data_IF_769210952361
#
_entry.id   IF_769210952361
#
_cell.length_a   1.000
_cell.length_b   1.000
_cell.length_c   1.000
_cell.angle_alpha   90.00
_cell.angle_beta   90.00
_cell.angle_gamma   90.00
#
_symmetry.space_group_name_H-M   'P 1'
#
loop_
_entity.id
_entity.type
_entity.pdbx_description
1 polymer ?
#
# COMPACT_ATOMS: atom_id res chain seq x y z
N UNK A 1 14.63 5.09 55.43
CA UNK A 1 15.42 5.85 54.07
C UNK A 1 13.70 5.19 53.13
N UNK A 2 13.23 6.61 53.26
CA UNK A 2 12.14 6.94 52.63
C UNK A 2 12.40 8.34 51.46
N UNK A 3 12.39 7.91 50.14
CA UNK A 3 12.43 8.77 48.97
C UNK A 3 12.78 8.26 47.56
N UNK A 4 11.89 7.49 47.17
CA UNK A 4 11.40 6.82 45.81
C UNK A 4 10.55 8.04 45.82
N UNK A 5 10.54 9.41 44.62
CA UNK A 5 9.55 10.09 44.29
C UNK A 5 8.87 9.57 43.63
N UNK A 6 7.37 9.56 43.63
CA UNK A 6 6.48 9.67 42.76
C UNK A 6 7.18 9.58 41.55
N UNK A 7 7.05 8.70 40.63
CA UNK A 7 7.50 8.83 39.06
C UNK A 7 6.24 9.05 38.46
N UNK A 8 5.07 10.31 38.73
CA UNK A 8 4.29 10.65 37.94
C UNK A 8 4.72 10.34 36.37
N UNK A 9 4.60 8.87 36.14
CA UNK A 9 4.59 8.43 34.63
C UNK A 9 3.67 8.20 34.11
N UNK A 10 3.17 8.29 32.78
CA UNK A 10 2.18 7.68 31.68
C UNK A 10 2.21 6.55 31.82
N UNK A 11 1.18 5.68 32.08
CA UNK A 11 1.10 3.71 31.10
C UNK A 11 0.93 3.93 29.77
N UNK A 12 2.10 3.51 28.66
CA UNK A 12 1.52 3.34 27.58
C UNK A 12 1.42 1.49 27.17
N UNK A 13 0.51 1.33 26.89
CA UNK A 13 -0.11 -0.07 26.71
C UNK A 13 -0.43 -0.18 24.94
N UNK A 14 0.41 -1.42 24.33
CA UNK A 14 0.02 -2.32 22.79
C UNK A 14 -0.82 -3.41 23.36
N UNK A 15 -2.10 -3.40 22.20
CA UNK A 15 -3.06 -4.27 22.15
C UNK A 15 -3.22 -4.85 21.15
N UNK A 16 -2.81 -6.33 20.67
CA UNK A 16 -2.72 -7.07 19.53
C UNK A 16 -4.27 -8.13 19.76
N UNK A 17 -5.06 -7.44 18.91
CA UNK A 17 -6.35 -8.62 19.32
C UNK A 17 -6.83 -8.86 18.46
N UNK A 18 -6.76 -10.36 17.97
CA UNK A 18 -7.90 -11.33 16.51
C UNK A 18 -9.43 -10.25 16.85
N UNK A 19 -9.63 -9.74 15.70
CA UNK A 19 -11.21 -9.53 15.10
C UNK A 19 -11.67 -10.19 14.83
N UNK A 20 -12.98 -10.50 15.85
CA UNK A 20 -14.34 -11.11 15.26
C UNK A 20 -14.72 -10.74 14.10
N UNK A 21 -14.44 -11.41 12.86
CA UNK A 21 -14.91 -10.90 11.65
C UNK A 21 -16.35 -10.70 11.34
N UNK A 22 -17.15 -11.28 12.15
CA UNK A 22 -18.42 -11.09 12.25
C UNK A 22 -19.17 -9.55 12.51
N UNK A 23 -18.08 -8.97 12.98
CA UNK A 23 -18.27 -7.59 13.15
C UNK A 23 -17.85 -6.55 12.05
N UNK A 24 -17.04 -7.13 11.15
CA UNK A 24 -16.58 -6.82 9.83
C UNK A 24 -17.67 -6.25 8.81
N UNK A 25 -17.31 -5.18 7.50
CA UNK A 25 -18.13 -5.62 6.77
C UNK A 25 -18.48 -6.74 5.63
N UNK A 26 -19.29 -6.91 4.75
CA UNK A 26 -19.73 -8.04 4.43
C UNK A 26 -18.64 -8.47 3.45
N UNK A 27 -18.76 -7.39 2.29
CA UNK A 27 -17.40 -7.17 1.51
C UNK A 27 -15.77 -7.95 2.00
N UNK A 28 -15.62 -6.97 3.16
CA UNK A 28 -14.29 -7.14 3.95
C UNK A 28 -14.13 -8.76 4.46
N UNK A 29 -15.21 -9.35 4.76
CA UNK A 29 -15.37 -10.42 5.26
C UNK A 29 -15.29 -11.81 4.40
N UNK A 30 -16.11 -11.37 3.16
CA UNK A 30 -15.50 -12.12 2.10
C UNK A 30 -14.39 -12.20 1.43
N UNK A 31 -13.71 -10.97 1.48
CA UNK A 31 -12.47 -10.90 0.70
C UNK A 31 -10.82 -11.53 1.74
N UNK A 32 -11.48 -11.23 2.94
CA UNK A 32 -10.45 -11.78 3.69
C UNK A 32 -10.61 -13.63 4.36
N UNK A 33 -11.66 -13.89 3.95
CA UNK A 33 -12.23 -15.17 4.45
C UNK A 33 -11.28 -15.88 5.86
N UNK A 34 -11.08 -17.00 5.95
CA UNK A 34 -10.41 -17.78 6.72
C UNK A 34 -8.85 -16.72 7.44
N UNK A 35 -8.31 -16.02 7.07
CA UNK A 35 -7.16 -15.18 7.20
C UNK A 35 -7.08 -14.62 8.62
N UNK A 36 -6.27 -14.56 9.27
CA UNK A 36 -5.89 -13.36 10.18
C UNK A 36 -6.44 -12.26 9.69
N UNK A 37 -6.79 -11.64 11.05
CA UNK A 37 -7.26 -10.13 11.18
C UNK A 37 -7.50 -9.67 12.23
N UNK A 38 -6.25 -8.67 12.78
CA UNK A 38 -5.61 -8.12 14.06
C UNK A 38 -6.33 -6.66 14.37
N UNK A 39 -6.42 -6.69 15.17
CA UNK A 39 -6.37 -4.62 15.49
C UNK A 39 -5.52 -4.88 16.25
N UNK A 40 -4.60 -3.71 15.95
CA UNK A 40 -3.07 -3.11 16.82
C UNK A 40 -3.98 -1.57 17.38
N UNK A 41 -3.59 -1.19 18.41
CA UNK A 41 -4.26 -0.20 19.85
C UNK A 41 -3.07 0.29 20.61
N UNK A 42 -2.55 1.49 20.66
CA UNK A 42 -2.03 2.00 21.98
C UNK A 42 -3.12 2.67 22.68
N UNK A 43 -3.16 2.77 24.06
CA UNK A 43 -3.49 3.19 24.74
C UNK A 43 -2.61 4.34 25.73
N UNK A 44 -2.87 5.38 26.38
CA UNK A 44 -2.27 5.79 27.77
C UNK A 44 -3.03 6.03 28.52
N UNK A 45 -2.65 5.56 29.90
CA UNK A 45 -3.58 5.53 30.90
C UNK A 45 -4.61 4.72 30.77
N UNK A 46 -5.05 4.23 29.75
CA UNK A 46 -6.24 2.93 29.55
C UNK A 46 -6.88 3.50 28.32
N UNK A 47 -7.11 4.94 28.09
CA UNK A 47 -7.49 5.44 27.07
C UNK A 47 -6.66 5.13 25.49
N UNK A 48 -7.43 4.93 24.70
CA UNK A 48 -6.78 4.23 23.17
C UNK A 48 -6.56 5.10 22.96
N UNK A 49 -5.62 5.75 21.93
CA UNK A 49 -5.28 6.84 21.18
C UNK A 49 -5.21 6.78 19.24
N UNK A 50 -5.73 7.58 18.63
CA UNK A 50 -5.51 7.13 17.21
C UNK A 50 -3.51 7.70 16.53
N UNK A 51 -2.98 7.01 17.15
CA UNK A 51 -1.70 6.61 16.91
C UNK A 51 -1.23 6.60 15.50
N UNK A 52 -0.45 7.93 14.97
CA UNK A 52 0.14 8.07 13.82
C UNK A 52 1.26 8.79 13.56
N UNK A 53 2.40 8.17 13.89
CA UNK A 53 3.81 8.86 13.72
C UNK A 53 4.78 9.12 12.36
N UNK A 54 4.38 9.76 10.96
CA UNK A 54 5.51 9.39 10.07
C UNK A 54 7.14 9.03 10.46
N UNK A 55 7.60 10.01 11.97
CA UNK A 55 8.86 9.61 12.14
C UNK A 55 9.28 8.59 13.07
N UNK A 56 8.16 7.47 13.27
CA UNK A 56 8.33 6.77 13.81
C UNK A 56 7.73 5.13 13.42
N UNK A 57 8.29 4.72 11.98
CA UNK A 57 7.50 3.34 11.78
C UNK A 57 7.65 2.29 12.49
N UNK A 58 6.51 1.31 12.44
CA UNK A 58 6.77 -0.18 12.89
C UNK A 58 6.82 -1.25 12.09
N UNK A 59 6.97 -2.31 12.15
CA UNK A 59 7.11 -3.20 11.64
C UNK A 59 6.03 -4.10 12.30
N UNK A 60 5.08 -4.76 11.18
CA UNK A 60 4.20 -5.77 11.70
C UNK A 60 3.78 -6.70 10.75
N UNK A 61 3.83 -7.85 11.90
CA UNK A 61 4.46 -9.40 11.43
C UNK A 61 3.67 -10.32 12.11
N UNK A 62 2.29 -10.47 10.93
CA UNK A 62 1.34 -11.76 11.10
C UNK A 62 1.92 -12.90 10.88
N UNK A 63 1.92 -13.87 11.84
CA UNK A 63 2.19 -15.33 11.61
C UNK A 63 0.98 -15.67 10.73
N UNK A 64 1.63 -16.24 9.72
CA UNK A 64 0.47 -16.96 8.54
C UNK A 64 1.39 -17.73 8.09
N UNK A 65 0.60 -19.30 7.35
CA UNK A 65 0.80 -20.36 6.67
C UNK A 65 -0.24 -20.51 5.59
N UNK A 66 0.53 -20.37 3.84
CA UNK A 66 -0.94 -20.03 3.18
C UNK A 66 -0.72 -21.24 2.84
N UNK A 67 -2.35 -21.38 1.90
CA UNK A 67 -2.41 -22.81 1.24
C UNK A 67 -1.87 -22.72 0.21
N UNK A 68 -2.17 -24.30 -0.09
CA UNK A 68 -1.47 -24.85 -0.95
C UNK A 68 -1.96 -24.32 -2.71
N UNK A 69 -2.82 -23.05 -2.77
CA UNK A 69 -3.43 -22.49 -4.06
C UNK A 69 -2.69 -21.13 -3.55
N UNK A 70 -2.44 -20.96 -2.61
CA UNK A 70 -1.39 -19.17 -2.20
C UNK A 70 -0.22 -19.72 -2.43
N UNK A 71 0.90 -20.87 -2.06
CA UNK A 71 2.26 -21.16 -2.50
C UNK A 71 1.98 -21.89 -4.00
N UNK A 72 1.37 -21.29 -4.76
CA UNK A 72 1.26 -21.42 -6.72
C UNK A 72 1.59 -19.85 -6.52
N UNK A 73 1.05 -18.97 -6.05
CA UNK A 73 1.60 -17.57 -6.28
C UNK A 73 1.53 -16.82 -4.89
N UNK A 74 2.55 -16.89 -4.05
CA UNK A 74 2.57 -16.00 -3.11
C UNK A 74 2.82 -14.76 -2.92
N UNK A 75 3.09 -13.85 -4.34
CA UNK A 75 3.21 -12.70 -4.56
C UNK A 75 1.67 -11.71 -4.45
N UNK A 76 1.07 -12.60 -4.72
CA UNK A 76 -1.02 -12.25 -4.44
C UNK A 76 -1.48 -12.40 -2.94
N UNK A 77 -0.59 -12.53 -2.21
CA UNK A 77 -0.52 -12.22 -0.75
C UNK A 77 -0.34 -10.76 -0.02
N UNK A 78 -1.41 -10.40 0.59
CA UNK A 78 -1.24 -9.15 0.57
C UNK A 78 -1.62 -8.84 2.00
N UNK A 79 -1.46 -7.50 2.57
CA UNK A 79 -1.57 -6.75 3.50
C UNK A 79 -2.82 -5.63 3.33
N UNK A 80 -3.39 -6.06 4.26
CA UNK A 80 -4.91 -4.70 4.22
C UNK A 80 -4.57 -4.06 5.22
N UNK A 81 -5.26 -2.55 5.76
CA UNK A 81 -5.56 -2.20 6.70
C UNK A 81 -7.46 -2.00 6.56
N UNK A 82 -8.04 -1.83 7.13
CA UNK A 82 -9.24 -1.02 7.70
C UNK A 82 -9.33 0.08 7.89
N UNK A 83 -9.79 1.41 7.62
CA UNK A 83 -9.54 2.17 8.04
C UNK A 83 -10.82 3.03 9.10
N UNK A 84 -10.74 4.12 9.21
CA UNK A 84 -12.17 4.04 10.34
C UNK A 84 -13.35 4.62 9.40
N UNK A 85 -13.25 4.55 8.10
CA UNK A 85 -14.65 4.56 7.41
C UNK A 85 -15.04 2.93 6.81
N UNK A 86 -14.35 2.03 7.55
CA UNK A 86 -14.38 0.56 7.24
C UNK A 86 -14.34 0.32 5.42
N UNK A 87 -12.98 1.27 5.13
CA UNK A 87 -12.18 1.70 3.82
C UNK A 87 -11.35 0.10 4.03
N UNK A 88 -11.23 -0.72 2.74
CA UNK A 88 -10.17 -1.58 2.87
C UNK A 88 -9.29 -0.85 1.87
N UNK A 89 -7.60 -0.85 2.36
CA UNK A 89 -6.97 -0.36 1.78
C UNK A 89 -5.28 -1.06 1.92
N UNK A 90 -5.20 -1.18 0.62
CA UNK A 90 -3.60 -2.15 0.49
C UNK A 90 -2.97 -1.48 1.08
N UNK A 91 -1.82 -2.79 1.59
CA UNK A 91 -0.54 -1.75 1.98
C UNK A 91 0.64 -2.12 1.20
N UNK A 92 1.34 -1.03 0.15
CA UNK A 92 1.79 -1.74 -0.66
C UNK A 92 3.03 -2.32 -0.58
N UNK A 93 4.02 -2.09 0.96
CA UNK A 93 5.04 -2.87 1.19
C UNK A 93 4.28 -4.34 2.03
N UNK A 94 3.55 -4.38 1.76
CA UNK A 94 3.11 -5.76 2.48
C UNK A 94 3.76 -7.01 1.47
N UNK A 95 4.27 -7.85 2.38
CA UNK A 95 4.56 -9.29 1.60
C UNK A 95 4.37 -10.37 2.54
N UNK A 96 4.38 -11.51 1.87
CA UNK A 96 4.66 -13.11 2.30
C UNK A 96 5.90 -13.36 2.29
N UNK A 97 6.75 -13.58 3.83
CA UNK A 97 8.27 -13.63 3.99
C UNK A 97 8.10 -15.55 4.43
N UNK A 98 8.80 -15.75 3.51
CA UNK A 98 8.27 -17.93 3.60
C UNK A 98 9.36 -18.16 4.74
N UNK A 99 10.29 -17.40 4.84
CA UNK A 99 11.27 -17.71 6.07
C UNK A 99 10.67 -17.46 7.43
N UNK A 100 9.96 -16.64 7.66
CA UNK A 100 9.27 -16.29 8.66
C UNK A 100 8.35 -16.57 8.75
N UNK A 101 7.38 -17.21 7.85
CA UNK A 101 5.97 -18.04 7.68
C UNK A 101 5.20 -17.01 8.25
N UNK A 102 5.43 -15.79 7.63
CA UNK A 102 4.43 -14.35 8.17
C UNK A 102 4.43 -13.24 7.13
N UNK A 103 3.16 -12.85 7.37
CA UNK A 103 2.71 -11.80 6.35
C UNK A 103 3.15 -10.42 6.95
N UNK A 104 4.31 -9.44 6.21
CA UNK A 104 4.96 -8.36 7.21
C UNK A 104 4.66 -6.88 6.60
N UNK A 105 4.27 -6.47 7.06
CA UNK A 105 4.35 -4.61 6.65
C UNK A 105 4.97 -3.55 7.73
N UNK A 106 5.52 -2.43 6.63
CA UNK A 106 5.76 -1.40 7.83
C UNK A 106 4.93 -0.42 7.90
N UNK A 107 4.36 0.40 8.73
CA UNK A 107 3.26 1.21 8.71
C UNK A 107 4.32 2.84 9.52
N UNK A 108 3.05 3.66 9.82
CA UNK A 108 3.16 4.52 10.66
C UNK A 108 2.04 5.11 11.19
N UNK A 109 1.14 4.00 10.77
CA UNK A 109 -0.08 4.10 11.72
C UNK A 109 -0.80 2.99 12.53
N UNK A 110 -1.55 2.83 13.77
CA UNK A 110 -2.02 1.80 13.71
C UNK A 110 -3.21 1.67 13.94
N UNK A 111 -3.94 0.55 13.54
CA UNK A 111 -5.54 0.08 12.49
C UNK A 111 -6.13 -1.01 12.95
N UNK A 112 -6.77 -1.97 11.97
CA UNK A 112 -7.21 -3.20 12.00
C UNK A 112 -6.52 -3.44 10.78
N UNK A 113 -5.82 -5.06 10.83
CA UNK A 113 -4.90 -5.19 9.82
C UNK A 113 -5.26 -6.40 9.17
N UNK A 114 -5.55 -6.82 8.09
CA UNK A 114 -5.76 -8.41 7.54
C UNK A 114 -4.52 -8.99 6.69
N UNK A 115 -4.53 -10.05 6.72
CA UNK A 115 -3.83 -10.73 5.59
C UNK A 115 -4.79 -11.38 4.52
N UNK A 116 -4.87 -11.04 3.17
CA UNK A 116 -5.63 -11.07 2.11
C UNK A 116 -4.62 -12.00 1.12
N UNK A 117 -5.53 -12.21 0.12
CA UNK A 117 -5.09 -12.99 -1.34
C UNK A 117 -5.99 -12.38 -2.50
N UNK A 118 -5.40 -12.17 -3.68
CA UNK A 118 -5.92 -11.17 -4.46
C UNK A 118 -4.70 -11.41 -5.55
N UNK A 119 -5.44 -12.58 -6.14
CA UNK A 119 -4.38 -12.90 -7.59
C UNK A 119 -4.99 -12.11 -9.08
N UNK A 120 -4.60 -11.02 -9.21
CA UNK A 120 -4.90 -10.75 -10.24
C UNK A 120 -4.02 -10.68 -11.29
N UNK A 121 -4.68 -11.37 -12.45
CA UNK A 121 -4.75 -12.14 -13.51
C UNK A 121 -4.97 -11.14 -14.88
N UNK A 122 -4.46 -11.02 -16.33
CA UNK A 122 -4.40 -10.42 -17.07
C UNK A 122 -4.34 -11.37 -18.03
N UNK A 123 -5.41 -11.07 -19.48
CA UNK A 123 -5.40 -11.96 -20.41
C UNK A 123 -4.44 -12.06 -20.94
N UNK A 124 -3.50 -10.91 -21.63
CA UNK A 124 -2.53 -10.93 -22.37
C UNK A 124 -0.93 -11.13 -21.62
N UNK A 125 -0.84 -11.63 -20.44
CA UNK A 125 -0.06 -11.64 -19.40
C UNK A 125 0.25 -14.01 -19.28
N UNK A 126 0.91 -14.36 -20.31
CA UNK A 126 1.19 -15.92 -20.26
C UNK A 126 1.66 -16.39 -19.39
N UNK A 127 1.09 -17.62 -18.87
CA UNK A 127 1.49 -18.46 -17.69
C UNK A 127 3.04 -18.38 -17.60
N UNK A 128 4.28 -18.60 -16.56
CA UNK A 128 5.46 -19.05 -16.73
C UNK A 128 6.19 -18.08 -17.80
N UNK A 129 5.64 -16.90 -17.94
CA UNK A 129 6.29 -15.27 -18.54
C UNK A 129 7.11 -15.19 -17.51
N UNK A 130 8.52 -14.55 -17.51
CA UNK A 130 9.48 -14.12 -16.62
C UNK A 130 8.81 -13.17 -15.83
N UNK A 131 8.04 -11.85 -16.62
CA UNK A 131 7.12 -11.20 -16.29
C UNK A 131 5.84 -10.76 -15.49
N UNK A 132 5.43 -12.62 -15.37
CA UNK A 132 4.17 -12.90 -14.72
C UNK A 132 3.96 -12.72 -12.83
N UNK A 133 5.02 -13.08 -12.59
CA UNK A 133 5.30 -12.69 -10.97
C UNK A 133 5.31 -11.27 -10.76
N UNK A 134 5.93 -10.93 -11.15
CA UNK A 134 6.23 -9.33 -11.09
C UNK A 134 5.26 -8.48 -11.27
N UNK A 135 4.57 -8.63 -12.51
CA UNK A 135 2.77 -8.42 -13.00
C UNK A 135 2.17 -8.48 -11.71
N UNK A 136 1.56 -9.84 -11.46
CA UNK A 136 0.72 -10.10 -10.53
C UNK A 136 1.23 -9.35 -9.05
N UNK A 137 2.41 -9.49 -8.74
CA UNK A 137 3.05 -8.45 -7.48
C UNK A 137 2.08 -7.28 -7.67
N UNK A 138 2.59 -6.40 -8.33
CA UNK A 138 1.84 -5.19 -8.66
C UNK A 138 0.43 -5.14 -8.68
N UNK A 139 -0.28 -5.81 -9.20
CA UNK A 139 -1.82 -6.23 -9.57
C UNK A 139 -2.33 -5.97 -8.15
N UNK A 140 -1.85 -7.10 -7.40
CA UNK A 140 -2.66 -7.14 -6.28
C UNK A 140 -2.32 -6.48 -5.54
N UNK A 141 -1.35 -5.37 -5.29
CA UNK A 141 -0.77 -4.06 -4.72
C UNK A 141 -1.73 -2.90 -5.02
N UNK A 142 -2.39 -3.20 -6.09
CA UNK A 142 -3.25 -2.20 -7.11
C UNK A 142 -2.11 -1.22 -7.09
N UNK A 143 -0.99 -0.81 -7.63
CA UNK A 143 -0.07 -0.15 -8.17
C UNK A 143 -0.27 -0.03 -9.33
N UNK A 144 -0.85 -0.75 -10.33
CA UNK A 144 -0.94 -1.58 -11.81
C UNK A 144 -2.30 -1.54 -11.35
N UNK A 145 -3.38 -1.37 -12.82
CA UNK A 145 -4.78 -1.58 -12.82
C UNK A 145 -4.74 -2.44 -14.27
N UNK A 146 -3.38 -2.22 -14.88
CA UNK A 146 -3.64 -2.89 -16.27
C UNK A 146 -3.68 -1.54 -17.47
N UNK A 147 -4.26 -1.43 -18.41
CA UNK A 147 -4.78 -0.67 -19.66
C UNK A 147 -5.58 -0.60 -19.77
N UNK A 148 -6.81 -1.36 -19.15
CA UNK A 148 -8.52 -1.83 -19.33
C UNK A 148 -8.74 -3.13 -19.76
N UNK A 149 -10.24 -3.70 -20.21
CA UNK A 149 -10.10 -4.83 -20.62
C UNK A 149 -9.39 -6.12 -20.13
N UNK A 150 -9.67 -6.25 -18.88
CA UNK A 150 -9.09 -7.46 -18.51
C UNK A 150 -7.13 -7.06 -19.06
N UNK A 151 -6.89 -6.37 -19.86
CA UNK A 151 -5.50 -6.53 -20.10
C UNK A 151 -3.78 -5.40 -19.38
N UNK A 152 -2.91 -6.00 -19.37
CA UNK A 152 -1.71 -5.29 -18.61
C UNK A 152 -0.64 -4.58 -19.77
N UNK A 153 -1.40 -4.84 -20.83
CA UNK A 153 -0.57 -4.47 -22.34
C UNK A 153 1.59 -4.60 -22.29
N UNK A 154 2.12 -5.50 -21.80
CA UNK A 154 3.20 -5.87 -21.65
C UNK A 154 4.45 -5.19 -22.37
N UNK A 155 4.30 -5.25 -23.63
CA UNK A 155 4.69 -4.92 -24.97
C UNK A 155 5.06 -3.18 -25.01
N UNK A 156 3.50 -3.07 -24.59
CA UNK A 156 3.50 -1.52 -24.93
C UNK A 156 4.32 -0.87 -24.40
N UNK A 157 4.59 0.61 -24.54
CA UNK A 157 5.61 1.56 -23.90
C UNK A 157 4.79 2.47 -22.69
N UNK A 158 5.59 2.70 -21.69
CA UNK A 158 5.09 3.14 -20.75
C UNK A 158 5.32 4.64 -20.57
N UNK A 159 4.19 5.82 -20.40
CA UNK A 159 4.41 6.86 -20.33
C UNK A 159 4.55 7.47 -19.07
N UNK A 160 5.33 8.85 -18.92
CA UNK A 160 5.65 9.18 -17.61
C UNK A 160 4.76 9.46 -17.17
N UNK A 161 2.99 9.85 -17.10
CA UNK A 161 2.21 9.70 -16.53
C UNK A 161 1.44 8.65 -15.38
N UNK A 162 1.89 7.32 -16.63
CA UNK A 162 1.79 5.90 -16.31
C UNK A 162 2.50 5.38 -14.74
N UNK A 163 3.70 5.92 -15.43
CA UNK A 163 5.39 5.56 -14.53
C UNK A 163 5.54 6.23 -13.03
N UNK A 164 5.02 7.92 -13.18
CA UNK A 164 4.91 8.43 -12.07
C UNK A 164 3.53 7.99 -10.88
N UNK A 165 2.25 7.69 -11.60
CA UNK A 165 1.22 7.37 -10.73
C UNK A 165 1.58 5.63 -10.42
N UNK A 166 2.18 4.59 -11.18
CA UNK A 166 2.47 3.41 -10.42
C UNK A 166 3.70 4.13 -9.37
N UNK A 167 4.85 4.81 -9.26
CA UNK A 167 5.99 5.06 -8.45
C UNK A 167 5.29 5.22 -6.86
N UNK A 168 3.70 6.74 -7.31
CA UNK A 168 3.24 7.14 -6.09
C UNK A 168 2.51 6.07 -5.49
N UNK A 169 1.71 5.37 -6.12
CA UNK A 169 0.71 3.89 -5.49
C UNK A 169 1.91 3.24 -4.78
N UNK A 170 3.29 2.67 -5.13
CA UNK A 170 3.82 1.88 -4.78
C UNK A 170 4.64 2.74 -3.15
N UNK A 171 4.54 3.50 -3.43
CA UNK A 171 4.85 4.72 -2.05
C UNK A 171 3.70 4.82 -1.38
N UNK A 172 2.84 4.25 -1.69
CA UNK A 172 1.41 4.57 -0.95
C UNK A 172 1.31 6.25 -0.57
N UNK A 173 1.91 6.85 -1.23
CA UNK A 173 1.55 8.32 -1.84
C UNK A 173 -0.35 8.79 -2.49
N UNK A 174 -0.73 9.68 -1.42
CA UNK A 174 -1.85 9.65 -2.10
C UNK A 174 -1.84 10.98 -2.90
N UNK A 175 -2.65 10.97 -3.71
CA UNK A 175 -2.97 12.27 -5.05
C UNK A 175 -3.67 13.31 -3.96
N UNK A 176 -2.86 14.82 -4.58
CA UNK A 176 -3.54 15.89 -3.76
C UNK A 176 -5.15 16.26 -4.28
N UNK A 177 -5.80 16.73 -3.49
CA UNK A 177 -7.42 16.92 -3.54
C UNK A 177 -7.66 17.84 -4.44
N UNK A 178 -6.33 18.69 -4.41
CA UNK A 178 -6.83 19.92 -4.87
C UNK A 178 -5.47 20.28 -5.49
N UNK A 179 -4.96 20.11 -7.16
CA UNK A 179 -4.29 19.67 -7.56
C UNK A 179 -3.51 21.16 -8.25
N UNK A 180 -3.73 22.26 -7.63
CA UNK A 180 -3.64 23.65 -7.94
C UNK A 180 -2.11 23.92 -8.71
N UNK A 181 -1.48 23.76 -7.52
CA UNK A 181 0.04 23.79 -7.32
C UNK A 181 0.81 22.88 -8.31
N UNK A 182 0.59 22.70 -9.67
CA UNK A 182 0.62 21.83 -10.76
C UNK A 182 2.13 21.98 -11.80
N UNK A 183 2.57 21.34 -12.62
CA UNK A 183 3.16 21.78 -13.62
C UNK A 183 1.88 22.44 -14.80
N UNK A 184 2.15 22.91 -15.80
CA UNK A 184 1.33 23.80 -16.88
C UNK A 184 0.82 22.88 -17.60
N UNK A 185 1.73 21.51 -17.74
CA UNK A 185 0.86 20.78 -19.05
C UNK A 185 0.19 19.66 -17.92
N UNK A 186 -0.32 19.42 -17.17
CA UNK A 186 -0.61 18.70 -16.24
C UNK A 186 -1.90 17.80 -16.64
N UNK A 187 -2.60 18.88 -16.99
CA UNK A 187 -4.27 18.38 -17.41
C UNK A 187 -5.30 18.66 -16.38
N UNK A 188 -6.36 18.07 -16.57
CA UNK A 188 -7.13 17.54 -15.49
C UNK A 188 -7.89 16.14 -15.93
N UNK A 189 -7.00 15.23 -14.81
CA UNK A 189 -7.36 13.67 -15.71
C UNK A 189 -6.58 12.67 -14.32
N UNK A 190 -7.26 11.30 -14.52
CA UNK A 190 -6.53 10.68 -13.22
C UNK A 190 -5.52 10.67 -12.92
N UNK A 191 -4.04 11.13 -13.76
CA UNK A 191 -2.91 11.41 -12.95
C UNK A 191 -2.72 12.74 -12.44
N UNK A 192 -3.53 13.57 -12.19
CA UNK A 192 -3.08 14.90 -12.17
C UNK A 192 -3.21 15.14 -10.48
N UNK A 193 -3.82 14.27 -9.85
CA UNK A 193 -3.50 14.78 -8.34
C UNK A 193 -2.39 14.20 -7.55
N UNK A 194 -1.81 12.63 -8.55
CA UNK A 194 -0.59 12.46 -8.24
C UNK A 194 0.40 12.91 -8.56
N UNK A 195 0.48 13.58 -9.70
CA UNK A 195 1.42 14.65 -10.33
C UNK A 195 1.58 15.98 -9.84
N UNK A 196 1.38 16.82 -8.77
CA UNK A 196 0.42 17.89 -8.42
C UNK A 196 1.66 17.25 -7.17
N UNK A 197 1.10 15.80 -6.54
CA UNK A 197 1.71 15.04 -5.11
C UNK A 197 3.14 15.24 -5.30
N UNK A 198 3.52 14.29 -6.71
CA UNK A 198 4.82 14.16 -6.76
C UNK A 198 6.04 15.42 -6.84
N UNK A 199 5.18 16.39 -7.82
CA UNK A 199 5.96 18.23 -7.60
C UNK A 199 5.93 18.81 -6.18
N UNK A 200 5.14 18.21 -5.37
CA UNK A 200 5.50 19.05 -3.97
C UNK A 200 6.49 18.20 -3.46
N UNK A 201 6.45 17.21 -3.00
CA UNK A 201 7.08 16.31 -2.52
C UNK A 201 8.89 16.20 -3.46
N UNK A 202 9.03 17.31 -4.62
CA UNK A 202 10.15 16.84 -4.92
C UNK A 202 10.74 15.74 -6.07
N UNK A 203 9.36 14.59 -5.89
CA UNK A 203 9.77 13.62 -6.65
C UNK A 203 10.28 13.27 -8.39
N UNK A 204 9.74 14.15 -8.70
CA UNK A 204 9.73 15.02 -9.87
C UNK A 204 10.25 16.41 -10.02
N UNK A 205 11.04 17.06 -10.69
CA UNK A 205 11.22 18.25 -11.20
C UNK A 205 10.67 18.42 -12.58
N UNK A 206 10.22 17.72 -13.36
CA UNK A 206 9.54 17.49 -14.71
C UNK A 206 10.88 17.81 -15.49
N UNK A 207 10.56 18.27 -17.01
CA UNK A 207 11.62 18.22 -17.91
C UNK A 207 12.13 20.14 -17.97
N UNK A 208 11.63 20.73 -17.31
CA UNK A 208 12.03 22.23 -17.32
C UNK A 208 11.05 22.96 -17.82
N UNK A 209 10.83 24.34 -17.78
CA UNK A 209 10.05 25.58 -18.18
C UNK A 209 8.65 25.23 -17.41
N UNK A 210 8.46 24.62 -16.26
CA UNK A 210 7.35 24.19 -15.99
C UNK A 210 6.05 23.13 -16.92
N UNK A 211 6.83 21.94 -17.05
CA UNK A 211 6.17 21.18 -17.99
C UNK A 211 6.47 19.54 -17.17
N UNK A 212 6.05 18.97 -17.29
CA UNK A 212 6.38 17.40 -16.80
C UNK A 212 6.51 16.11 -18.55
N UNK A 213 5.43 16.63 -19.55
CA UNK A 213 5.59 15.63 -20.72
C UNK A 213 4.67 14.88 -20.24
N UNK A 214 3.36 14.60 -20.20
CA UNK A 214 2.78 12.99 -19.20
C UNK A 214 2.74 12.01 -20.06
N UNK A 215 2.27 12.69 -21.73
CA UNK A 215 1.85 11.89 -22.23
C UNK A 215 3.83 11.15 -23.18
N UNK A 216 4.35 11.45 -22.99
CA UNK A 216 5.91 11.42 -23.39
C UNK A 216 5.91 9.94 -22.59
N UNK A 217 6.58 9.04 -23.60
CA UNK A 217 7.43 7.43 -23.28
C UNK A 217 8.87 7.73 -22.47
N UNK A 218 8.12 6.86 -21.28
CA UNK A 218 9.43 7.19 -20.00
C UNK A 218 10.54 6.48 -20.74
N UNK A 219 11.62 6.95 -20.72
CA UNK A 219 13.35 6.10 -21.04
C UNK A 219 13.44 5.43 -19.71
N UNK A 220 14.02 4.70 -19.76
CA UNK A 220 15.04 3.74 -18.87
C UNK A 220 15.67 4.82 -17.98
N UNK A 221 16.59 5.64 -18.26
CA UNK A 221 17.58 6.96 -17.73
C UNK A 221 16.81 7.58 -16.63
N UNK A 222 15.32 8.06 -17.22
CA UNK A 222 13.96 8.97 -16.70
C UNK A 222 13.61 7.89 -15.47
N UNK A 223 14.08 6.39 -15.60
CA UNK A 223 13.55 5.75 -14.02
C UNK A 223 14.01 5.53 -13.46
N UNK A 224 15.10 6.44 -13.52
CA UNK A 224 16.24 6.50 -11.66
C UNK A 224 16.69 7.52 -11.50
N UNK A 225 16.25 8.89 -12.28
CA UNK A 225 16.67 10.21 -11.78
C UNK A 225 15.94 11.29 -11.73
#
# INVERSE_FOLDING_TARGET
LSNQGDVNGKIVTISITSVDKSTLPEDVRIAVGNRPVLQINVAIDGETISWNNPNAPVMISIPYVPTQEELGDPESIVVWYIDSNDQIIVVPNGNYNPDAKAVTCITTHLSIFAVAYDDVVFEDVPKDSWYEKAVKYIAARGITKGTGEGLFSPLSKLTRAQFITMIMRACNIQPDADPKENFSDAGDTWYTGYLAAAKRLGISQGVGNNLFAPGKDITRQEMFT
#
